data_IF_603773012506
#
_entry.id   IF_603773012506
#
_cell.length_a   1.000
_cell.length_b   1.000
_cell.length_c   1.000
_cell.angle_alpha   90.00
_cell.angle_beta   90.00
_cell.angle_gamma   90.00
#
_symmetry.space_group_name_H-M   'P 1'
#
loop_
_entity.id
_entity.type
_entity.pdbx_description
1 polymer ?
#
# COMPACT_ATOMS: atom_id res chain seq x y z
N UNK A 1 10.95 -7.63 0.23
CA UNK A 1 9.57 -7.87 -0.34
C UNK A 1 8.99 -7.44 -0.68
N UNK A 2 8.15 -6.84 -2.08
CA UNK A 2 7.47 -5.84 -2.37
C UNK A 2 6.64 -6.70 -2.30
N UNK A 3 5.16 -5.59 -2.14
CA UNK A 3 3.70 -5.44 -2.10
C UNK A 3 3.24 -7.29 -3.35
N UNK A 4 3.36 -7.17 -4.40
CA UNK A 4 3.55 -8.04 -5.18
C UNK A 4 3.95 -9.70 -4.62
N UNK A 5 5.22 -9.55 -4.37
CA UNK A 5 6.04 -10.69 -4.07
C UNK A 5 5.42 -10.96 -2.58
N UNK A 6 4.93 -10.25 -1.60
CA UNK A 6 4.05 -10.65 -0.34
C UNK A 6 2.51 -11.56 -1.07
N UNK A 7 2.15 -10.71 -1.82
CA UNK A 7 0.68 -10.91 -1.77
C UNK A 7 0.76 -12.39 -2.58
N UNK A 8 1.51 -12.63 -3.81
CA UNK A 8 2.08 -14.23 -4.48
C UNK A 8 2.23 -15.02 -3.36
N UNK A 9 3.20 -14.71 -2.38
CA UNK A 9 3.59 -15.31 -1.25
C UNK A 9 2.98 -16.05 -0.10
N UNK A 10 1.78 -15.04 0.17
CA UNK A 10 0.73 -15.53 0.38
C UNK A 10 -0.63 -16.68 -0.11
N UNK A 11 -0.74 -16.43 -1.15
CA UNK A 11 -1.30 -16.94 -2.02
C UNK A 11 -0.92 -18.29 -2.49
N UNK A 12 0.71 -18.65 -2.38
CA UNK A 12 1.06 -19.81 -2.46
C UNK A 12 0.98 -20.53 -0.96
N UNK A 13 1.14 -20.33 0.04
CA UNK A 13 0.95 -20.62 1.23
C UNK A 13 -0.62 -20.82 1.35
N UNK A 14 -1.27 -20.44 1.04
CA UNK A 14 -2.72 -20.32 1.42
C UNK A 14 -3.44 -19.69 2.16
N UNK A 15 -2.44 -18.71 2.32
CA UNK A 15 -3.09 -17.67 3.36
C UNK A 15 -3.73 -16.76 2.80
N UNK A 16 -4.48 -15.71 3.71
CA UNK A 16 -5.35 -14.66 2.96
C UNK A 16 -3.97 -13.08 3.37
N UNK A 17 -4.01 -12.55 2.48
CA UNK A 17 -2.79 -11.36 2.80
C UNK A 17 -3.30 -10.55 3.84
N UNK A 18 -4.61 -10.39 3.81
CA UNK A 18 -5.70 -9.14 4.42
C UNK A 18 -5.00 -9.24 5.90
N UNK A 19 -4.66 -10.30 6.39
CA UNK A 19 -4.79 -10.90 7.67
C UNK A 19 -3.57 -10.33 8.59
N UNK A 20 -2.77 -9.86 7.24
CA UNK A 20 -1.12 -9.86 8.07
C UNK A 20 -1.36 -8.09 7.97
N UNK A 21 -1.76 -7.53 6.34
CA UNK A 21 -1.51 -5.78 6.50
C UNK A 21 -1.92 -5.32 7.01
N UNK A 22 -1.16 -3.72 6.76
CA UNK A 22 -1.86 -2.87 8.15
C UNK A 22 -1.46 -1.49 7.71
N UNK A 23 -2.29 -0.72 7.61
CA UNK A 23 -3.41 -0.80 8.26
C UNK A 23 -4.49 -1.21 7.73
N UNK A 24 -5.22 -2.70 8.06
CA UNK A 24 -6.64 -3.71 7.00
C UNK A 24 -7.24 -2.84 6.63
N UNK A 25 -7.63 -1.95 7.25
CA UNK A 25 -8.72 -0.99 6.90
C UNK A 25 -8.72 -0.17 5.26
N UNK A 26 -7.78 0.54 5.44
CA UNK A 26 -6.95 1.00 4.04
C UNK A 26 -6.95 0.71 3.24
N UNK A 27 -6.23 -0.67 3.27
CA UNK A 27 -6.15 -1.85 2.08
C UNK A 27 -7.11 -2.08 1.33
N UNK A 28 -8.26 -2.35 2.46
CA UNK A 28 -9.61 -3.10 1.47
C UNK A 28 -10.35 -1.70 1.36
N UNK A 29 -10.26 -0.36 1.60
CA UNK A 29 -10.58 0.96 0.99
C UNK A 29 -10.98 0.89 -0.65
N UNK A 30 -9.20 0.51 -0.54
CA UNK A 30 -8.39 1.26 -1.91
C UNK A 30 -8.79 -0.19 -3.34
N UNK A 31 -9.95 0.33 -3.67
CA UNK A 31 -10.02 0.03 -5.19
C UNK A 31 -8.87 -0.52 -5.97
N UNK A 32 -8.04 -1.07 -6.69
CA UNK A 32 -6.68 -1.20 -7.41
C UNK A 32 -6.68 -0.46 -8.93
N UNK A 33 -8.07 -0.44 -9.20
CA UNK A 33 -8.17 0.27 -10.60
C UNK A 33 -8.29 1.28 -10.63
N UNK A 34 -9.11 1.99 -9.46
CA UNK A 34 -9.38 3.10 -9.03
C UNK A 34 -8.85 4.51 -9.01
N UNK A 35 -8.65 5.06 -9.33
CA UNK A 35 -7.93 6.78 -9.41
C UNK A 35 -8.39 7.70 -8.64
N UNK A 36 -7.52 8.17 -7.55
CA UNK A 36 -6.76 8.41 -6.46
C UNK A 36 -6.38 10.22 -6.54
N UNK A 37 -7.32 11.07 -6.27
CA UNK A 37 -6.20 12.31 -6.46
C UNK A 37 -5.38 13.21 -4.98
N UNK A 38 -4.92 13.52 -4.56
CA UNK A 38 -3.94 14.15 -3.69
C UNK A 38 -4.52 13.96 -2.13
N UNK A 39 -5.80 14.67 -2.72
CA UNK A 39 -6.30 15.24 -1.20
C UNK A 39 -6.96 13.40 -0.39
N UNK A 40 -7.58 12.61 -1.70
CA UNK A 40 -7.99 11.00 -1.55
C UNK A 40 -6.69 10.10 -0.62
N UNK A 41 -5.42 10.41 -1.32
CA UNK A 41 -4.08 9.93 -1.12
C UNK A 41 -3.99 10.28 0.66
N UNK A 42 -3.91 11.85 0.41
CA UNK A 42 -3.68 12.01 1.91
C UNK A 42 -4.16 11.30 3.17
N UNK A 43 -5.39 11.14 3.03
CA UNK A 43 -6.59 10.40 3.62
C UNK A 43 -6.01 8.85 3.83
N UNK A 44 -5.88 8.83 2.55
CA UNK A 44 -5.26 7.10 2.54
C UNK A 44 -4.47 6.48 3.21
N UNK A 45 -3.54 7.15 3.01
CA UNK A 45 -2.27 7.00 3.47
C UNK A 45 -1.30 7.80 5.17
N UNK A 46 -2.85 8.48 5.75
CA UNK A 46 -2.61 9.56 6.52
C UNK A 46 -1.28 10.37 6.93
N UNK A 47 -0.74 10.87 5.48
CA UNK A 47 0.41 11.81 5.60
C UNK A 47 -0.50 12.68 4.93
N UNK A 48 0.79 14.11 5.46
CA UNK A 48 0.24 15.59 4.93
C UNK A 48 0.45 15.85 3.79
N UNK A 49 -0.65 16.62 2.42
CA UNK A 49 -0.72 16.82 1.53
C UNK A 49 0.70 16.98 0.86
N UNK A 50 1.76 18.12 1.52
CA UNK A 50 3.04 18.46 0.89
C UNK A 50 3.77 16.94 1.09
N UNK A 51 3.69 16.10 1.85
CA UNK A 51 4.94 14.47 1.99
C UNK A 51 4.53 14.28 0.42
N UNK A 52 2.66 14.02 0.06
CA UNK A 52 2.31 13.37 -1.00
C UNK A 52 2.80 13.68 -2.47
N UNK A 53 2.66 14.91 -2.22
CA UNK A 53 3.16 15.80 -3.45
C UNK A 53 4.52 15.83 -3.92
N UNK A 54 5.46 15.32 -2.29
CA UNK A 54 6.62 14.97 -3.26
C UNK A 54 7.03 13.79 -3.48
N UNK A 55 5.87 12.70 -2.76
CA UNK A 55 6.47 11.73 -2.94
C UNK A 55 5.83 11.03 -4.64
N UNK A 56 4.73 12.22 -4.84
CA UNK A 56 4.64 11.97 -6.53
C UNK A 56 5.67 13.15 -7.50
N UNK A 57 6.19 13.70 -7.03
CA UNK A 57 7.21 14.25 -7.32
C UNK A 57 8.34 13.49 -7.78
N UNK A 58 9.10 13.21 -6.53
CA UNK A 58 10.07 12.14 -6.63
C UNK A 58 10.05 10.44 -7.01
N UNK A 59 8.72 9.84 -7.04
CA UNK A 59 8.22 8.65 -7.77
C UNK A 59 8.46 7.96 -6.74
N UNK A 60 8.52 8.22 -5.60
CA UNK A 60 7.97 6.81 -4.53
C UNK A 60 6.78 6.21 -4.51
N UNK A 61 5.98 7.46 -4.82
CA UNK A 61 4.61 7.08 -5.46
C UNK A 61 4.11 7.32 -6.54
N UNK A 62 3.77 6.25 -7.79
CA UNK A 62 3.75 6.84 -8.87
C UNK A 62 2.89 7.17 -9.74
N UNK A 63 3.21 8.13 -10.28
CA UNK A 63 1.47 8.99 -11.24
C UNK A 63 1.54 8.31 -12.18
N UNK A 64 0.27 8.01 -12.79
CA UNK A 64 -0.02 7.80 -14.32
C UNK A 64 -0.52 9.27 -14.78
N UNK A 65 -0.66 10.12 -13.79
CA UNK A 65 -0.90 11.64 -14.45
C UNK A 65 -0.48 12.46 -13.43
N UNK A 66 0.42 13.72 -14.55
CA UNK A 66 1.52 14.53 -13.59
C UNK A 66 0.89 16.09 -13.52
N UNK A 67 -0.39 16.40 -13.75
CA UNK A 67 -1.01 17.12 -13.66
C UNK A 67 -2.52 17.36 -14.17
N UNK A 68 -3.06 17.60 -13.06
CA UNK A 68 -3.33 17.30 -11.83
C UNK A 68 -2.76 15.63 -11.56
N UNK A 69 -2.02 15.74 -10.32
CA UNK A 69 -1.91 14.72 -10.02
C UNK A 69 -2.82 13.70 -9.59
N UNK A 70 -2.61 11.58 -10.55
CA UNK A 70 -3.34 11.31 -10.20
C UNK A 70 -2.34 9.74 -10.40
N UNK A 71 -2.75 8.93 -9.22
CA UNK A 71 -2.21 7.50 -8.88
C UNK A 71 -3.57 6.34 -9.37
N UNK A 72 -3.06 4.94 -9.65
CA UNK A 72 -4.27 4.34 -9.27
C UNK A 72 -4.24 3.44 -7.48
N UNK A 73 -5.10 2.96 -7.09
CA UNK A 73 -5.09 2.21 -5.94
C UNK A 73 -4.06 1.64 -6.08
N UNK A 74 -3.50 0.72 -7.09
CA UNK A 74 -2.56 -0.26 -6.85
C UNK A 74 -1.06 0.38 -6.38
N UNK A 75 -1.12 1.88 -6.82
CA UNK A 75 0.27 2.43 -6.25
C UNK A 75 -0.10 2.67 -5.25
N UNK A 76 -0.80 3.14 -4.53
CA UNK A 76 -1.06 3.79 -3.41
C UNK A 76 -1.35 2.41 -2.45
N UNK A 77 -1.40 1.00 -2.48
CA UNK A 77 -1.05 0.29 -1.79
C UNK A 77 0.45 -0.23 -1.94
N UNK A 78 0.95 -0.15 -2.55
CA UNK A 78 2.13 -0.56 -2.73
C UNK A 78 3.45 0.87 -1.76
N UNK A 79 2.59 1.88 -1.54
CA UNK A 79 3.22 3.15 -1.49
C UNK A 79 3.44 2.35 0.17
N UNK A 80 1.63 2.37 0.77
CA UNK A 80 1.37 2.19 1.76
C UNK A 80 1.93 0.96 2.53
N UNK A 81 1.96 -0.08 1.72
CA UNK A 81 3.10 -1.56 2.28
C UNK A 81 4.58 -1.46 2.50
N UNK A 82 5.10 -0.39 1.21
CA UNK A 82 6.13 0.28 1.71
C UNK A 82 6.12 1.06 3.37
N UNK A 83 5.38 1.47 3.61
CA UNK A 83 5.62 2.34 4.58
C UNK A 83 5.22 1.48 6.24
N UNK A 84 4.53 0.69 5.96
CA UNK A 84 4.34 -0.65 6.97
C UNK A 84 5.25 -1.60 6.64
N UNK A 85 6.13 -1.93 5.94
CA UNK A 85 7.14 -3.13 5.68
C UNK A 85 7.28 -3.94 6.79
N UNK A 86 8.10 -3.21 8.16
CA UNK A 86 8.36 -3.79 9.12
C UNK A 86 7.51 -4.45 10.01
N UNK A 87 6.23 -3.61 9.92
CA UNK A 87 5.23 -4.57 10.84
C UNK A 87 4.41 -5.90 10.02
N UNK A 88 4.43 -5.46 8.85
CA UNK A 88 3.68 -6.33 8.25
C UNK A 88 4.04 -7.55 8.35
N UNK A 89 6.01 -7.60 8.02
CA UNK A 89 7.02 -8.66 8.17
C UNK A 89 6.78 -9.24 9.78
N UNK A 90 7.07 -8.34 10.58
CA UNK A 90 6.70 -8.89 11.60
C UNK A 90 5.35 -9.80 12.02
N UNK A 91 4.46 -9.59 11.60
CA UNK A 91 3.20 -10.21 11.65
C UNK A 91 3.35 -11.32 10.95
N UNK A 92 3.62 -11.85 9.69
CA UNK A 92 4.21 -11.95 8.53
C UNK A 92 4.74 -13.38 9.48
N UNK A 93 5.96 -12.93 9.87
CA UNK A 93 6.49 -13.70 10.52
C UNK A 93 6.27 -14.92 11.91
N UNK A 94 5.51 -14.14 13.11
CA UNK A 94 4.56 -14.33 13.65
C UNK A 94 4.26 -15.32 13.51
N UNK A 95 2.97 -14.83 12.65
CA UNK A 95 1.76 -15.57 12.52
C UNK A 95 2.20 -17.15 11.73
N UNK A 96 3.53 -17.35 11.40
CA UNK A 96 3.88 -18.40 10.98
C UNK A 96 4.83 -19.09 12.21
N UNK A 97 4.93 -18.93 13.63
CA UNK A 97 5.56 -19.55 14.56
C UNK A 97 4.44 -20.53 15.22
N UNK A 98 3.02 -19.44 15.04
CA UNK A 98 1.90 -20.77 15.57
C UNK A 98 1.03 -21.47 14.73
N UNK A 99 1.38 -21.38 13.40
CA UNK A 99 0.43 -22.38 12.56
C UNK A 99 1.19 -23.58 12.26
#
# INVERSE_FOLDING_TARGET
>A
MDYEEFIEKCKRMGLNPIDYLVPKDKFKEIDDEAEYGIEEIEYLIDKAERTVRRWLSTGYLLPFKKGPYKCYGIEIKRTLFKEFNSQIMYRFEDGRKGS
#
